data_IF_724342422268
#
_entry.id   IF_724342422268
#
_cell.length_a   1.000
_cell.length_b   1.000
_cell.length_c   1.000
_cell.angle_alpha   90.00
_cell.angle_beta   90.00
_cell.angle_gamma   90.00
#
_symmetry.space_group_name_H-M   'P 1'
#
loop_
_entity.id
_entity.type
_entity.pdbx_description
1 polymer ?
#
# COMPACT_ATOMS: atom_id res chain seq x y z
N UNK A 1 26.86 42.35 -14.44
CA UNK A 1 25.27 42.09 -13.72
C UNK A 1 24.53 42.43 -15.53
N UNK A 2 24.51 40.95 -15.70
CA UNK A 2 23.41 40.84 -17.26
C UNK A 2 22.02 40.46 -16.79
N UNK A 3 20.73 41.05 -16.53
CA UNK A 3 19.81 40.34 -16.26
C UNK A 3 18.61 40.33 -17.20
N UNK A 4 18.70 38.73 -17.75
CA UNK A 4 18.19 38.65 -18.95
C UNK A 4 16.48 38.51 -18.73
N UNK A 5 15.41 38.91 -18.43
CA UNK A 5 14.12 38.93 -18.70
C UNK A 5 13.23 38.29 -20.20
N UNK A 6 13.04 36.72 -19.77
CA UNK A 6 11.81 36.57 -20.28
C UNK A 6 10.35 36.15 -20.13
N UNK A 7 9.73 36.73 -20.57
CA UNK A 7 8.36 36.46 -20.57
C UNK A 7 7.56 35.61 -20.69
N UNK A 8 6.81 34.83 -19.65
CA UNK A 8 6.15 33.50 -19.89
C UNK A 8 4.81 34.57 -20.42
N UNK A 9 4.05 33.96 -21.55
CA UNK A 9 2.70 33.92 -21.55
C UNK A 9 2.44 32.47 -21.55
N UNK A 10 1.12 32.15 -21.22
CA UNK A 10 0.60 30.83 -21.20
C UNK A 10 -0.91 31.33 -21.20
N UNK A 11 -1.47 31.52 -22.93
CA UNK A 11 -3.02 31.10 -22.78
C UNK A 11 -3.47 29.68 -22.59
N UNK A 12 -4.67 29.98 -21.35
CA UNK A 12 -5.29 28.00 -21.33
C UNK A 12 -6.66 28.81 -21.52
N UNK A 13 -7.45 28.91 -22.49
CA UNK A 13 -8.79 28.58 -22.53
C UNK A 13 -9.23 27.26 -22.77
N UNK A 14 -10.17 26.70 -21.44
CA UNK A 14 -10.65 25.47 -21.62
C UNK A 14 -12.27 25.61 -21.34
N UNK A 15 -12.85 25.89 -22.69
CA UNK A 15 -14.16 25.85 -22.33
C UNK A 15 -15.10 24.74 -21.77
N UNK A 16 -16.32 24.88 -21.57
CA UNK A 16 -17.64 24.64 -20.61
C UNK A 16 -17.91 23.61 -21.81
N UNK A 17 -18.02 22.16 -21.47
CA UNK A 17 -18.90 21.20 -22.46
C UNK A 17 -19.17 20.45 -21.34
N UNK A 18 -20.42 20.28 -21.46
CA UNK A 18 -21.53 19.64 -20.13
C UNK A 18 -20.75 18.30 -20.38
N UNK A 19 -21.40 17.65 -19.22
CA UNK A 19 -21.46 16.09 -18.89
C UNK A 19 -23.14 15.39 -18.68
N UNK A 20 -23.40 14.51 -19.75
CA UNK A 20 -24.41 13.83 -18.99
C UNK A 20 -24.06 12.53 -18.44
N UNK A 21 -24.53 12.06 -17.41
CA UNK A 21 -24.45 10.91 -16.60
C UNK A 21 -24.90 9.81 -17.46
N UNK A 22 -24.03 8.92 -17.48
CA UNK A 22 -24.48 7.87 -18.43
C UNK A 22 -23.90 6.80 -17.16
N UNK A 23 -24.59 5.96 -16.58
CA UNK A 23 -24.64 4.61 -16.14
C UNK A 23 -23.24 3.99 -15.72
N UNK A 24 -23.11 4.45 -14.34
CA UNK A 24 -21.80 3.73 -13.43
C UNK A 24 -22.46 1.85 -13.61
N UNK A 25 -21.38 1.50 -14.90
CA UNK A 25 -21.16 0.21 -14.44
C UNK A 25 -20.78 -0.48 -13.08
N UNK A 26 -20.65 -1.56 -12.50
CA UNK A 26 -19.91 -1.95 -11.29
C UNK A 26 -18.84 -2.58 -12.34
N UNK A 27 -17.82 -1.62 -12.40
CA UNK A 27 -16.37 -1.27 -12.35
C UNK A 27 -15.93 -1.92 -11.41
N UNK A 28 -15.21 -3.19 -11.35
CA UNK A 28 -13.91 -4.22 -10.85
C UNK A 28 -13.01 -2.82 -10.70
N UNK A 29 -13.12 -2.45 -8.94
CA UNK A 29 -12.14 -1.29 -8.87
C UNK A 29 -10.93 -2.06 -9.22
N UNK A 30 -9.80 -0.79 -10.04
CA UNK A 30 -8.22 -1.46 -9.95
C UNK A 30 -7.38 -1.56 -8.31
N UNK A 31 -8.07 -2.42 -7.25
CA UNK A 31 -7.63 -2.68 -5.65
C UNK A 31 -7.12 -3.98 -5.74
N UNK A 32 -8.05 -4.78 -6.38
CA UNK A 32 -7.97 -6.54 -6.00
C UNK A 32 -7.07 -7.19 -6.16
N UNK A 33 -5.38 -6.49 -5.74
CA UNK A 33 -3.84 -7.30 -5.71
C UNK A 33 -2.96 -6.71 -4.88
N UNK A 34 -3.30 -6.43 -3.74
CA UNK A 34 -2.41 -6.07 -1.96
C UNK A 34 -3.14 -7.37 -1.66
N UNK A 35 -3.82 -8.54 -2.06
CA UNK A 35 -3.81 -9.22 -1.03
C UNK A 35 -1.99 -9.99 -0.91
N UNK A 36 -1.42 -10.03 0.51
CA UNK A 36 -0.57 -10.49 0.75
C UNK A 36 -0.65 -12.07 0.71
N UNK A 37 -0.91 -12.63 -0.19
CA UNK A 37 -0.68 -14.05 -0.82
C UNK A 37 0.88 -13.63 -1.42
N UNK A 38 1.90 -12.78 -0.57
CA UNK A 38 3.55 -12.99 -0.74
C UNK A 38 4.16 -14.40 -1.49
N UNK A 39 4.71 -14.65 -2.37
CA UNK A 39 5.13 -15.83 -2.37
C UNK A 39 6.38 -16.44 -1.08
N UNK A 40 5.58 -16.87 -0.12
CA UNK A 40 6.88 -16.89 0.79
C UNK A 40 7.48 -18.27 0.67
N UNK A 41 9.25 -18.29 0.97
CA UNK A 41 9.84 -18.96 1.06
C UNK A 41 9.28 -20.72 1.16
N UNK A 42 8.55 -20.90 2.39
CA UNK A 42 7.86 -21.80 2.16
C UNK A 42 6.59 -22.40 1.27
N UNK A 43 5.59 -21.26 0.95
CA UNK A 43 5.29 -21.16 -0.41
C UNK A 43 5.75 -21.64 -1.71
N UNK A 44 6.68 -21.10 -1.56
CA UNK A 44 7.54 -22.20 -2.82
C UNK A 44 8.17 -23.50 -2.98
N UNK A 45 8.69 -23.64 -1.70
CA UNK A 45 9.01 -24.87 -1.22
C UNK A 45 8.12 -25.71 -1.54
N UNK A 46 7.41 -25.52 -1.16
CA UNK A 46 6.18 -26.66 -1.05
C UNK A 46 5.46 -26.98 -2.41
N UNK A 47 5.71 -26.17 -3.44
CA UNK A 47 5.57 -26.39 -5.01
C UNK A 47 6.02 -27.03 -6.06
N UNK A 48 7.62 -27.94 -4.92
CA UNK A 48 8.73 -28.07 -5.66
C UNK A 48 8.61 -29.84 -5.74
N UNK A 49 7.68 -30.22 -4.97
CA UNK A 49 7.51 -31.52 -5.10
C UNK A 49 8.92 -32.14 -4.10
N UNK A 50 9.39 -31.74 -3.34
CA UNK A 50 10.82 -32.53 -2.77
C UNK A 50 10.33 -33.98 -2.13
N UNK A 51 11.33 -34.56 -2.22
CA UNK A 51 11.33 -36.07 -1.21
C UNK A 51 11.23 -35.65 -0.12
N UNK A 52 11.22 -36.65 1.00
CA UNK A 52 11.43 -36.18 2.48
C UNK A 52 13.21 -36.05 2.90
N UNK A 53 13.99 -36.45 2.08
CA UNK A 53 15.47 -36.22 2.39
C UNK A 53 15.43 -34.51 1.74
N UNK A 54 15.02 -34.16 0.66
CA UNK A 54 15.51 -32.91 0.37
C UNK A 54 14.69 -31.59 1.20
N UNK A 55 13.03 -32.63 2.03
CA UNK A 55 12.50 -31.15 2.84
C UNK A 55 13.71 -31.23 3.95
N UNK A 56 14.09 -32.05 4.55
CA UNK A 56 15.00 -31.83 5.89
C UNK A 56 15.99 -31.43 5.97
N UNK A 57 16.96 -31.45 4.08
CA UNK A 57 17.97 -30.28 4.11
C UNK A 57 17.86 -28.52 3.86
N UNK A 58 16.32 -28.73 3.10
CA UNK A 58 16.12 -27.30 2.89
C UNK A 58 15.43 -26.61 4.44
N UNK A 59 14.82 -27.30 5.16
CA UNK A 59 14.29 -26.80 6.25
C UNK A 59 14.85 -25.72 6.70
N UNK A 60 16.31 -26.47 7.53
CA UNK A 60 17.33 -25.56 8.00
C UNK A 60 17.26 -23.95 7.70
N UNK A 61 17.34 -24.31 6.37
CA UNK A 61 18.03 -22.91 5.12
C UNK A 61 16.64 -21.96 4.95
N UNK A 62 15.21 -22.64 5.42
CA UNK A 62 14.24 -21.65 5.50
C UNK A 62 14.40 -20.95 6.88
N UNK A 63 14.55 -21.62 8.00
CA UNK A 63 14.30 -21.65 9.69
C UNK A 63 15.52 -20.25 9.44
N UNK A 64 16.53 -20.35 9.01
CA UNK A 64 17.69 -19.47 8.89
C UNK A 64 16.94 -18.00 8.03
N UNK A 65 16.59 -18.06 7.25
CA UNK A 65 15.92 -17.06 6.20
C UNK A 65 14.60 -16.20 6.71
N UNK A 66 13.59 -16.85 7.05
CA UNK A 66 12.39 -16.10 8.24
C UNK A 66 13.25 -14.87 9.09
N UNK A 67 13.82 -15.17 9.86
CA UNK A 67 14.02 -14.00 10.60
C UNK A 67 14.55 -12.37 9.90
N UNK A 68 15.08 -13.09 8.79
CA UNK A 68 15.42 -11.86 8.07
C UNK A 68 14.45 -11.09 7.34
N UNK A 69 13.86 -12.22 6.97
CA UNK A 69 12.40 -11.37 6.05
C UNK A 69 11.80 -10.84 7.02
N UNK A 70 11.66 -11.21 8.19
CA UNK A 70 10.47 -10.64 9.09
C UNK A 70 11.14 -9.07 9.47
N UNK A 71 12.37 -9.08 9.48
CA UNK A 71 13.47 -8.17 9.49
C UNK A 71 13.12 -6.70 9.06
N UNK A 72 13.42 -7.32 7.32
CA UNK A 72 13.24 -6.42 6.47
C UNK A 72 12.02 -6.14 6.24
N UNK A 73 10.55 -6.87 6.18
CA UNK A 73 9.70 -6.74 6.26
C UNK A 73 9.12 -5.48 7.22
N UNK A 74 9.61 -5.95 8.24
CA UNK A 74 9.17 -4.63 9.38
C UNK A 74 9.76 -3.22 8.87
N UNK A 75 11.28 -3.85 8.76
CA UNK A 75 11.91 -1.79 7.90
C UNK A 75 11.02 -1.81 7.18
N UNK A 76 10.64 -2.22 5.88
CA UNK A 76 9.89 -1.68 4.57
C UNK A 76 8.90 -1.08 4.96
N UNK A 77 7.91 -1.74 5.93
CA UNK A 77 6.72 -1.16 6.48
C UNK A 77 6.67 0.37 7.05
N UNK A 78 7.97 0.26 8.03
CA UNK A 78 8.36 1.58 8.75
C UNK A 78 8.33 2.92 7.60
N UNK A 79 9.05 2.12 6.71
CA UNK A 79 9.62 3.13 5.79
C UNK A 79 8.70 3.73 4.68
N UNK A 80 7.76 2.90 4.48
CA UNK A 80 6.18 2.93 3.81
C UNK A 80 5.26 3.77 4.45
N UNK A 81 5.29 3.71 5.69
CA UNK A 81 4.45 4.58 6.46
C UNK A 81 4.78 6.06 6.56
N UNK A 82 6.49 6.20 6.88
CA UNK A 82 6.42 7.26 6.57
C UNK A 82 6.40 7.71 5.28
N UNK A 83 6.49 7.74 4.24
CA UNK A 83 6.44 8.04 2.66
C UNK A 83 4.81 8.36 2.83
N UNK A 84 3.33 7.44 3.30
CA UNK A 84 2.38 7.43 3.19
C UNK A 84 2.04 9.24 3.95
N UNK A 85 2.38 8.93 5.30
CA UNK A 85 2.11 9.82 6.01
C UNK A 85 2.32 11.48 5.39
N UNK A 86 3.68 11.54 5.10
CA UNK A 86 4.34 12.85 4.42
C UNK A 86 3.84 13.13 3.69
N UNK A 87 3.13 12.32 2.53
CA UNK A 87 2.48 12.52 1.54
C UNK A 87 0.85 12.59 1.74
N UNK A 88 0.31 12.14 2.49
CA UNK A 88 -1.33 12.71 3.08
C UNK A 88 -1.13 13.69 3.69
N UNK A 89 0.18 14.47 4.59
CA UNK A 89 -0.01 15.67 5.20
C UNK A 89 0.08 16.80 3.99
N UNK A 90 1.04 16.27 2.72
CA UNK A 90 0.98 17.45 1.89
C UNK A 90 -0.33 17.83 1.25
N UNK A 91 -0.87 16.54 0.91
CA UNK A 91 -2.05 16.46 -0.09
C UNK A 91 -3.65 17.00 0.48
N UNK A 92 -3.41 16.72 1.75
CA UNK A 92 -4.44 17.39 2.99
C UNK A 92 -4.75 18.58 2.84
N UNK A 93 -3.74 19.78 2.60
CA UNK A 93 -3.97 21.30 2.45
C UNK A 93 -5.16 21.81 1.59
N UNK A 94 -4.80 20.81 0.33
CA UNK A 94 -5.51 20.67 -0.68
C UNK A 94 -7.20 20.32 -1.26
N UNK A 95 -7.12 20.09 -0.58
CA UNK A 95 -8.58 19.18 -0.21
C UNK A 95 -9.50 20.23 0.52
N UNK A 96 -10.72 19.82 -0.36
CA UNK A 96 -12.49 20.83 0.70
C UNK A 96 -12.39 20.29 1.59
N UNK A 97 -13.16 20.44 2.74
CA UNK A 97 -13.62 20.24 3.99
C UNK A 97 -14.15 18.84 4.12
N UNK A 98 -14.55 18.48 2.67
CA UNK A 98 -15.53 17.40 2.57
C UNK A 98 -14.79 16.23 2.47
N UNK A 99 -13.51 16.78 1.57
CA UNK A 99 -12.74 15.63 1.32
C UNK A 99 -11.87 15.50 2.71
N UNK A 100 -11.43 15.99 2.97
CA UNK A 100 -10.55 16.27 4.26
C UNK A 100 -11.26 15.35 5.36
N UNK A 101 -12.89 14.87 5.52
CA UNK A 101 -13.35 14.33 6.17
C UNK A 101 -13.49 13.25 5.94
N UNK A 102 -13.80 12.47 4.39
CA UNK A 102 -13.65 11.85 3.88
C UNK A 102 -12.24 10.88 4.09
N UNK A 103 -10.95 11.72 3.90
CA UNK A 103 -9.50 10.84 4.37
C UNK A 103 -9.61 10.81 5.47
N UNK A 104 -10.01 11.34 6.94
CA UNK A 104 -9.99 10.77 7.96
C UNK A 104 -10.70 9.90 8.37
N UNK A 105 -11.91 9.77 7.55
CA UNK A 105 -12.90 8.36 7.73
C UNK A 105 -12.19 6.99 7.26
N UNK A 106 -11.70 7.15 6.19
CA UNK A 106 -10.69 6.49 5.54
C UNK A 106 -9.25 5.50 5.75
N UNK A 107 -8.45 6.47 6.99
CA UNK A 107 -7.48 6.49 7.79
C UNK A 107 -8.01 5.92 9.40
N UNK A 108 -8.88 6.04 9.74
CA UNK A 108 -9.41 5.43 10.76
C UNK A 108 -10.09 4.42 10.66
N UNK A 109 -10.71 3.93 9.62
CA UNK A 109 -11.18 2.22 9.18
C UNK A 109 -9.77 2.02 9.13
N UNK A 110 -9.03 1.94 8.60
CA UNK A 110 -7.47 1.11 8.35
C UNK A 110 -6.91 0.60 9.66
N UNK A 111 -7.07 1.98 10.62
CA UNK A 111 -6.52 1.77 11.87
C UNK A 111 -7.05 1.03 12.46
N UNK A 112 -8.63 1.00 12.61
CA UNK A 112 -9.38 -0.21 13.56
C UNK A 112 -9.41 -1.65 12.93
N UNK A 113 -8.74 -1.60 11.52
CA UNK A 113 -8.79 -2.65 10.91
C UNK A 113 -7.30 -2.98 11.41
N UNK A 114 -6.11 -2.68 11.53
CA UNK A 114 -4.51 -3.17 12.18
C UNK A 114 -5.00 -3.71 13.05
N UNK A 115 -5.83 -2.40 14.11
CA UNK A 115 -5.50 -2.85 15.45
C UNK A 115 -6.67 -4.15 16.09
N UNK A 116 -7.59 -4.72 15.39
CA UNK A 116 -8.65 -5.57 15.37
C UNK A 116 -7.96 -7.05 14.71
N UNK A 117 -6.86 -6.61 13.59
CA UNK A 117 -6.05 -7.99 13.28
C UNK A 117 -4.90 -8.25 14.23
N UNK A 118 -4.23 -7.07 15.21
CA UNK A 118 -3.36 -7.24 16.06
C UNK A 118 -3.80 -7.65 17.36
N UNK A 119 -5.15 -7.13 17.86
CA UNK A 119 -5.78 -8.19 18.75
C UNK A 119 -6.34 -9.63 18.17
N UNK A 120 -6.40 -10.06 17.07
CA UNK A 120 -6.80 -11.57 17.01
C UNK A 120 -5.50 -11.98 16.51
N UNK A 121 -4.63 -11.62 16.66
CA UNK A 121 -3.32 -12.40 16.64
C UNK A 121 -2.66 -12.36 17.71
N UNK A 122 -3.13 -12.00 19.11
CA UNK A 122 -2.28 -11.67 20.21
C UNK A 122 -3.49 -13.05 21.08
N UNK A 123 -4.92 -12.98 20.62
CA UNK A 123 -5.76 -14.03 21.15
C UNK A 123 -5.47 -15.40 20.64
N UNK A 124 -4.68 -15.32 19.54
CA UNK A 124 -4.62 -16.65 19.13
C UNK A 124 -2.62 -17.45 19.36
N UNK A 125 -2.57 -16.55 20.41
CA UNK A 125 -0.90 -16.91 20.22
C UNK A 125 -0.99 -17.51 22.16
N UNK A 126 -2.36 -16.83 22.99
CA UNK A 126 -2.14 -17.29 23.93
C UNK A 126 -3.00 -18.76 24.48
#
# INVERSE_FOLDING_TARGET
MKRNLLTLAAVGAIALGGFVVAQAEPGHGPGDRWHGHGFGLEGLVNKLNLTPDQQTKVQPIIDQAKPQIRAIHQEAMQKMKTVMDSTTSQIRPLLTAEQQKKLDDIQKAHQDMMNAHKELHDAVQE
#
